data_IF_939595845508
#
_entry.id   IF_939595845508
#
_cell.length_a   1.000
_cell.length_b   1.000
_cell.length_c   1.000
_cell.angle_alpha   90.00
_cell.angle_beta   90.00
_cell.angle_gamma   90.00
#
_symmetry.space_group_name_H-M   'P 1'
#
loop_
_entity.id
_entity.type
_entity.pdbx_description
1 polymer ?
#
# COMPACT_ATOMS: atom_id res chain seq x y z
N UNK A 1 -9.43 -17.78 5.36
CA UNK A 1 -10.64 -18.40 4.42
C UNK A 1 -11.26 -18.49 3.99
N UNK A 2 -11.56 -18.89 3.22
CA UNK A 2 -12.15 -19.05 1.58
C UNK A 2 -13.53 -19.69 1.35
N UNK A 3 -14.33 -19.57 0.59
CA UNK A 3 -15.96 -20.53 0.85
C UNK A 3 -16.52 -19.93 0.39
N UNK A 4 -17.92 -20.58 -0.31
CA UNK A 4 -18.94 -20.47 -1.29
C UNK A 4 -20.33 -20.97 -0.71
N UNK A 5 -21.34 -19.53 -0.77
CA UNK A 5 -22.56 -20.04 -0.54
C UNK A 5 -23.40 -19.81 -1.68
N UNK A 6 -24.15 -20.65 -1.80
CA UNK A 6 -25.32 -20.88 -3.13
C UNK A 6 -26.71 -20.69 -2.64
N UNK A 7 -27.04 -19.84 -3.35
CA UNK A 7 -28.05 -19.01 -2.53
C UNK A 7 -29.72 -20.10 -3.79
N UNK A 8 -29.35 -20.13 -4.74
CA UNK A 8 -30.43 -21.40 -5.43
C UNK A 8 -29.13 -21.22 -6.91
N UNK A 9 -29.53 -22.23 -7.76
CA UNK A 9 -28.81 -22.77 -9.63
C UNK A 9 -28.75 -21.56 -9.78
N UNK A 10 -28.47 -20.17 -9.46
CA UNK A 10 -28.32 -19.17 -10.45
C UNK A 10 -27.58 -18.13 -10.09
N UNK A 11 -27.51 -18.04 -8.44
CA UNK A 11 -27.33 -16.98 -7.65
C UNK A 11 -25.99 -17.72 -6.52
N UNK A 12 -25.12 -17.14 -6.74
CA UNK A 12 -23.61 -17.63 -5.71
C UNK A 12 -22.65 -16.68 -5.42
N UNK A 13 -22.32 -16.53 -3.65
CA UNK A 13 -21.51 -15.92 -3.40
C UNK A 13 -20.05 -16.68 -2.82
N UNK A 14 -18.77 -15.84 -3.54
CA UNK A 14 -17.75 -16.69 -3.22
C UNK A 14 -17.42 -15.67 -2.32
N UNK A 15 -16.69 -16.14 -1.53
CA UNK A 15 -15.67 -15.12 -0.52
C UNK A 15 -14.53 -15.14 -0.03
N UNK A 16 -13.63 -14.70 -0.06
CA UNK A 16 -12.14 -15.00 0.64
C UNK A 16 -11.81 -14.41 1.69
N UNK A 17 -11.43 -14.78 2.62
CA UNK A 17 -10.67 -12.98 3.67
C UNK A 17 -9.59 -13.83 4.48
N UNK A 18 -8.87 -13.08 4.43
CA UNK A 18 -7.11 -13.20 5.18
C UNK A 18 -6.80 -11.99 5.54
N UNK A 19 -6.25 -12.53 6.91
CA UNK A 19 -5.51 -11.86 7.77
C UNK A 19 -4.12 -12.16 8.12
N UNK A 20 -3.63 -11.35 8.17
CA UNK A 20 -2.04 -11.80 8.45
C UNK A 20 -1.14 -10.97 9.23
N UNK A 21 -0.86 -11.09 10.45
CA UNK A 21 -0.06 -10.95 11.39
C UNK A 21 1.40 -11.13 11.45
N UNK A 22 2.38 -10.31 11.23
CA UNK A 22 3.73 -9.89 11.06
C UNK A 22 4.41 -9.39 12.15
N UNK A 23 5.32 -9.75 12.86
CA UNK A 23 6.29 -9.39 14.13
C UNK A 23 7.43 -9.13 13.14
N UNK A 24 7.42 -7.67 12.45
CA UNK A 24 8.61 -7.55 11.75
C UNK A 24 9.85 -7.07 12.38
N UNK A 25 10.05 -8.30 13.52
CA UNK A 25 11.18 -7.78 14.17
C UNK A 25 12.53 -8.16 13.92
N UNK A 26 13.81 -7.30 13.72
CA UNK A 26 15.26 -8.04 13.17
C UNK A 26 15.92 -8.81 14.67
N UNK A 27 15.59 -9.62 14.32
CA UNK A 27 17.00 -11.02 14.69
C UNK A 27 17.82 -10.37 15.62
N UNK A 28 18.32 -9.54 14.69
CA UNK A 28 19.79 -9.08 14.68
C UNK A 28 19.84 -7.88 15.34
N UNK A 29 18.60 -7.20 15.85
CA UNK A 29 18.58 -5.75 15.85
C UNK A 29 19.71 -5.63 16.87
N UNK A 30 20.10 -5.85 18.40
CA UNK A 30 21.27 -5.95 18.59
C UNK A 30 22.46 -5.12 18.62
N UNK A 31 22.84 -6.10 16.90
CA UNK A 31 24.10 -6.15 16.56
C UNK A 31 24.01 -5.29 15.35
N UNK A 32 23.01 -5.22 14.77
CA UNK A 32 22.61 -4.40 13.66
C UNK A 32 22.80 -2.60 14.58
N UNK A 33 22.37 -2.34 15.43
CA UNK A 33 22.06 -0.89 16.46
C UNK A 33 23.68 -1.09 16.98
N UNK A 34 24.70 -1.77 17.36
CA UNK A 34 25.75 -1.48 17.67
C UNK A 34 26.53 -1.49 16.54
N UNK A 35 26.21 -1.70 15.49
CA UNK A 35 27.20 -1.39 13.76
C UNK A 35 26.95 -0.02 13.39
N UNK A 36 25.58 0.06 13.39
CA UNK A 36 25.02 1.56 13.42
C UNK A 36 25.09 2.80 13.76
N UNK A 37 25.92 2.42 14.90
CA UNK A 37 26.17 3.60 16.00
C UNK A 37 27.52 3.88 16.08
N UNK A 38 28.31 2.82 14.88
CA UNK A 38 29.59 3.20 14.81
C UNK A 38 29.92 3.97 13.73
N UNK A 39 28.91 4.23 12.95
CA UNK A 39 28.69 4.70 11.72
C UNK A 39 29.38 6.30 11.96
N UNK A 40 30.02 6.65 11.02
CA UNK A 40 30.82 8.30 10.97
C UNK A 40 30.53 8.80 9.70
N UNK A 41 30.64 8.35 8.71
CA UNK A 41 30.07 8.41 7.59
C UNK A 41 29.13 9.07 6.95
N UNK A 42 28.47 10.01 6.63
CA UNK A 42 27.15 10.62 6.57
C UNK A 42 26.47 9.94 5.80
N UNK A 43 27.09 9.28 4.74
CA UNK A 43 26.11 8.06 3.79
C UNK A 43 25.76 7.20 4.37
N UNK A 44 26.31 6.42 5.57
CA UNK A 44 26.43 5.20 6.14
C UNK A 44 25.26 5.40 7.41
N UNK A 45 25.12 7.01 8.23
CA UNK A 45 24.41 7.69 8.66
C UNK A 45 23.12 7.83 7.97
N UNK A 46 23.30 8.04 6.68
CA UNK A 46 21.49 8.00 5.70
C UNK A 46 20.96 6.44 5.90
N UNK A 47 21.52 5.53 6.05
CA UNK A 47 21.03 4.28 6.00
C UNK A 47 20.64 3.48 7.29
N UNK A 48 20.81 4.08 8.24
CA UNK A 48 20.22 4.09 9.67
C UNK A 48 18.63 4.04 9.61
N UNK A 49 17.94 2.74 10.72
CA UNK A 49 17.21 2.69 10.29
C UNK A 49 16.36 3.67 11.71
N UNK A 50 15.90 4.17 11.70
CA UNK A 50 14.64 4.79 12.34
C UNK A 50 14.40 4.25 13.81
N UNK A 51 13.84 3.01 13.79
CA UNK A 51 13.64 2.10 14.67
C UNK A 51 14.15 0.66 14.39
N UNK A 52 15.61 0.78 15.05
CA UNK A 52 16.31 -0.46 15.04
C UNK A 52 15.97 -1.77 15.35
N UNK A 53 14.69 -1.83 16.33
CA UNK A 53 13.83 -3.29 16.67
C UNK A 53 13.10 -3.97 15.88
N UNK A 54 12.80 -2.90 14.11
CA UNK A 54 11.63 -3.26 13.36
C UNK A 54 12.11 -3.57 11.85
N UNK A 55 12.08 -4.53 11.42
CA UNK A 55 12.32 -4.31 9.67
C UNK A 55 11.86 -3.30 9.03
N UNK A 56 12.25 -2.55 8.09
CA UNK A 56 11.87 -1.66 7.13
C UNK A 56 10.96 -1.88 6.42
N UNK A 57 10.17 -0.80 6.29
CA UNK A 57 8.76 -0.44 5.77
C UNK A 57 7.81 -2.22 5.58
N UNK A 58 7.86 -2.85 6.41
CA UNK A 58 6.84 -3.72 6.73
C UNK A 58 5.75 -3.91 8.01
N UNK A 59 4.63 -3.41 7.55
CA UNK A 59 3.28 -3.55 8.27
C UNK A 59 2.86 -4.28 8.97
N UNK A 60 2.95 -4.69 10.34
CA UNK A 60 2.44 -5.23 11.40
C UNK A 60 1.78 -5.91 11.16
N UNK A 61 0.01 -5.15 10.50
CA UNK A 61 -0.99 -6.00 10.13
C UNK A 61 -1.62 -6.15 9.01
N UNK A 62 -1.72 -6.88 8.23
CA UNK A 62 -2.74 -7.34 6.59
C UNK A 62 -3.96 -7.75 6.53
N UNK A 63 -4.93 -6.66 6.51
CA UNK A 63 -6.21 -7.61 6.02
C UNK A 63 -6.53 -7.55 4.34
N UNK A 64 -7.11 -8.78 3.72
CA UNK A 64 -7.86 -8.97 2.30
C UNK A 64 -9.16 -9.47 2.80
N UNK A 65 -10.17 -8.80 2.14
CA UNK A 65 -11.16 -9.41 1.71
C UNK A 65 -11.88 -9.46 0.02
N UNK A 66 -12.16 -10.29 -0.18
CA UNK A 66 -12.49 -10.59 -1.61
C UNK A 66 -14.10 -11.00 -1.43
N UNK A 67 -14.73 -10.81 -2.17
CA UNK A 67 -16.20 -11.03 -2.88
C UNK A 67 -16.51 -11.25 -4.06
N UNK A 68 -17.23 -11.93 -3.96
CA UNK A 68 -17.71 -12.33 -5.74
C UNK A 68 -18.74 -12.99 -5.85
N UNK A 69 -19.84 -12.05 -5.85
CA UNK A 69 -21.36 -11.98 -6.37
C UNK A 69 -21.64 -12.57 -7.57
N UNK A 70 -22.41 -13.73 -7.74
CA UNK A 70 -22.43 -14.04 -9.31
C UNK A 70 -24.22 -14.95 -9.45
N UNK A 71 -24.71 -14.14 -10.23
CA UNK A 71 -26.06 -14.17 -10.44
C UNK A 71 -26.27 -14.05 -12.29
N UNK A 72 -26.49 -15.62 -12.56
CA UNK A 72 -27.00 -15.63 -14.11
C UNK A 72 -25.45 -15.51 -14.58
N UNK A 73 -25.90 -14.21 -15.64
CA UNK A 73 -24.90 -13.56 -16.64
C UNK A 73 -24.01 -12.18 -16.00
N UNK A 74 -24.47 -12.38 -14.73
CA UNK A 74 -23.84 -10.64 -13.88
C UNK A 74 -22.78 -11.20 -13.09
N UNK A 75 -21.53 -10.61 -12.69
CA UNK A 75 -21.05 -10.97 -12.11
C UNK A 75 -20.89 -9.58 -10.78
N UNK A 76 -20.55 -9.42 -9.70
CA UNK A 76 -20.24 -8.08 -8.68
C UNK A 76 -19.02 -8.49 -7.86
N UNK A 77 -18.18 -7.84 -8.31
CA UNK A 77 -17.27 -8.08 -7.13
C UNK A 77 -16.47 -7.07 -6.43
N UNK A 78 -16.39 -7.25 -5.10
CA UNK A 78 -15.22 -6.10 -4.59
C UNK A 78 -13.95 -6.76 -3.73
N UNK A 79 -13.34 -6.28 -3.35
CA UNK A 79 -11.64 -6.27 -2.63
C UNK A 79 -11.39 -5.24 -1.77
N UNK A 80 -11.24 -5.70 -0.22
CA UNK A 80 -10.95 -4.29 0.62
C UNK A 80 -9.36 -5.01 1.06
N UNK A 81 -8.57 -3.90 1.16
CA UNK A 81 -7.67 -4.59 1.03
C UNK A 81 -7.03 -3.01 2.48
N UNK A 82 -6.66 -3.83 3.39
CA UNK A 82 -6.39 -2.95 4.54
C UNK A 82 -4.99 -3.31 5.23
N UNK A 83 -4.17 -2.15 5.63
CA UNK A 83 -3.01 -2.40 6.17
C UNK A 83 -2.57 -1.40 7.21
N UNK A 84 -1.79 -2.02 8.06
CA UNK A 84 -1.34 -1.03 9.60
C UNK A 84 -0.23 0.03 8.72
N UNK A 85 0.07 1.19 9.64
CA UNK A 85 1.27 1.88 9.42
C UNK A 85 2.43 1.03 9.10
N UNK A 86 3.41 1.74 8.57
CA UNK A 86 4.54 1.06 8.68
C UNK A 86 5.30 1.64 10.44
N UNK A 87 6.14 0.72 10.67
CA UNK A 87 7.10 1.13 11.80
C UNK A 87 8.45 1.66 11.90
N UNK A 88 9.04 1.18 10.65
CA UNK A 88 10.50 1.40 10.35
C UNK A 88 10.50 1.98 8.94
N UNK A 89 11.57 3.07 9.01
CA UNK A 89 12.10 3.39 7.43
C UNK A 89 13.43 3.99 7.71
N UNK A 90 14.29 4.09 6.35
CA UNK A 90 15.07 4.81 6.91
C UNK A 90 15.22 5.73 7.11
N UNK A 91 16.28 6.25 8.23
CA UNK A 91 16.47 7.67 9.26
C UNK A 91 16.21 8.81 8.02
N UNK A 92 17.03 8.83 6.92
CA UNK A 92 17.18 9.28 6.26
C UNK A 92 15.72 10.57 5.74
N UNK A 93 15.04 9.52 5.42
CA UNK A 93 13.63 10.10 5.67
C UNK A 93 12.81 10.49 6.31
N UNK A 94 13.57 10.62 7.58
CA UNK A 94 12.48 11.53 8.52
C UNK A 94 13.54 12.57 9.29
N UNK A 95 14.99 12.47 8.82
CA UNK A 95 15.83 13.52 9.29
C UNK A 95 15.72 15.02 8.75
N UNK A 96 14.81 16.07 9.92
CA UNK A 96 14.46 17.09 9.73
C UNK A 96 15.78 17.85 9.80
N UNK A 97 16.85 17.97 10.16
CA UNK A 97 18.27 18.58 9.92
C UNK A 97 18.96 19.32 9.17
N UNK A 98 18.54 18.75 7.85
CA UNK A 98 18.62 19.67 6.70
C UNK A 98 18.22 21.13 6.41
N UNK A 99 17.73 21.48 7.64
CA UNK A 99 16.81 23.15 7.23
C UNK A 99 18.10 23.98 7.42
N UNK A 100 19.21 23.19 7.75
CA UNK A 100 20.27 24.35 7.89
C UNK A 100 21.44 24.52 7.16
N UNK A 101 21.50 23.33 6.18
CA UNK A 101 22.34 23.52 4.78
C UNK A 101 21.95 22.83 4.15
N UNK A 102 21.24 23.39 2.64
CA UNK A 102 20.77 23.27 1.78
C UNK A 102 21.90 21.97 1.00
N UNK A 103 21.53 20.41 1.57
CA UNK A 103 22.41 19.19 0.90
C UNK A 103 21.71 19.33 -0.79
N UNK A 104 22.21 18.87 -1.81
CA UNK A 104 21.84 17.43 -3.23
C UNK A 104 20.59 17.53 -3.02
N UNK A 105 20.56 16.85 -1.57
CA UNK A 105 19.25 15.89 -1.67
C UNK A 105 17.98 16.99 -1.03
N UNK A 106 18.09 18.26 -0.55
CA UNK A 106 17.39 19.56 -0.14
C UNK A 106 16.84 19.93 -1.50
N UNK A 107 18.19 20.19 -2.44
CA UNK A 107 17.61 20.47 -4.09
C UNK A 107 16.63 19.73 -4.50
N UNK A 108 17.34 17.98 -4.77
CA UNK A 108 16.18 17.08 -5.62
C UNK A 108 15.21 16.95 -4.47
N UNK A 109 14.98 17.25 -3.36
CA UNK A 109 13.13 17.28 -2.67
C UNK A 109 12.54 18.34 -2.95
N UNK A 110 13.13 19.52 -3.30
CA UNK A 110 12.46 21.03 -3.87
C UNK A 110 12.13 20.77 -5.36
N UNK A 111 12.63 19.49 -6.16
CA UNK A 111 12.55 19.46 -7.41
C UNK A 111 11.12 18.83 -7.44
N UNK A 112 11.22 17.75 -6.75
CA UNK A 112 10.58 16.52 -6.93
C UNK A 112 8.89 16.62 -5.99
N UNK A 113 9.23 17.41 -4.94
CA UNK A 113 7.91 17.47 -3.91
C UNK A 113 7.78 18.96 -4.10
N UNK A 114 8.20 20.33 -4.75
CA UNK A 114 7.71 21.47 -4.73
C UNK A 114 7.98 22.35 -3.26
N UNK A 115 8.84 23.36 -3.27
CA UNK A 115 8.30 23.83 -1.91
C UNK A 115 7.58 25.03 -1.36
N UNK A 116 6.03 23.90 -1.79
CA UNK A 116 5.16 24.45 -1.70
C UNK A 116 4.78 24.42 -0.14
N UNK A 117 4.89 25.48 0.72
CA UNK A 117 4.38 25.45 1.78
C UNK A 117 5.16 24.83 3.12
N UNK A 118 6.36 24.24 3.03
CA UNK A 118 7.26 24.32 3.89
C UNK A 118 6.93 22.98 4.89
N UNK A 119 6.43 22.48 3.94
CA UNK A 119 6.17 20.48 4.26
C UNK A 119 7.36 19.91 3.69
N UNK A 120 8.00 19.39 4.75
CA UNK A 120 9.28 18.58 4.43
C UNK A 120 8.55 16.59 3.82
N UNK A 121 9.84 16.19 3.64
CA UNK A 121 8.95 14.52 3.41
C UNK A 121 9.01 14.06 4.89
N UNK A 122 9.45 15.15 5.94
CA UNK A 122 9.57 14.00 6.71
C UNK A 122 8.07 14.10 7.91
N UNK A 123 7.78 15.44 7.42
CA UNK A 123 6.06 16.14 7.69
C UNK A 123 5.55 15.24 6.70
N UNK A 124 5.21 14.85 5.50
CA UNK A 124 4.62 14.73 4.69
C UNK A 124 4.46 13.41 5.25
N UNK A 125 5.57 12.16 5.22
CA UNK A 125 5.55 10.72 5.78
C UNK A 125 4.65 10.60 6.97
N UNK A 126 5.00 11.31 8.13
CA UNK A 126 4.30 11.83 9.60
C UNK A 126 2.97 11.78 9.68
N UNK A 127 2.50 12.60 8.59
CA UNK A 127 0.83 13.10 7.98
C UNK A 127 0.24 11.75 7.80
N UNK A 128 0.91 11.05 6.82
CA UNK A 128 0.59 10.20 5.86
C UNK A 128 0.26 8.29 5.76
N UNK A 129 1.90 8.28 6.93
CA UNK A 129 2.00 6.88 7.46
C UNK A 129 0.94 6.37 8.46
N UNK A 130 -0.43 6.19 7.87
CA UNK A 130 -1.21 5.77 8.67
C UNK A 130 -1.59 4.55 7.87
N UNK A 131 -2.79 3.67 8.97
CA UNK A 131 -3.38 2.95 8.51
C UNK A 131 -4.42 3.21 7.70
N UNK A 132 -4.26 2.74 6.46
CA UNK A 132 -5.41 2.51 5.27
C UNK A 132 -5.90 1.49 4.54
N UNK A 133 -7.11 1.78 4.08
CA UNK A 133 -8.34 0.84 3.71
C UNK A 133 -7.78 1.33 2.00
N UNK A 134 -8.11 0.48 0.69
CA UNK A 134 -8.53 0.18 -0.40
C UNK A 134 -9.47 -0.42 -0.82
N UNK A 135 -10.57 0.06 -1.38
CA UNK A 135 -11.30 -0.73 -1.53
C UNK A 135 -11.38 -0.50 -2.77
N UNK A 136 -11.26 -2.03 -4.04
CA UNK A 136 -11.80 -2.23 -5.49
C UNK A 136 -13.02 -2.93 -5.46
N UNK A 137 -13.76 -2.07 -6.19
CA UNK A 137 -15.29 -2.62 -7.20
C UNK A 137 -14.90 -3.37 -8.77
N UNK A 138 -15.67 -4.28 -9.18
CA UNK A 138 -16.14 -4.94 -10.30
C UNK A 138 -17.42 -5.44 -10.58
N UNK A 139 -17.86 -4.77 -11.86
CA UNK A 139 -18.67 -5.05 -12.66
C UNK A 139 -18.59 -5.61 -13.79
N UNK A 140 -19.09 -7.83 -13.86
CA UNK A 140 -19.12 -7.98 -14.75
C UNK A 140 -20.73 -8.72 -15.81
N UNK A 141 -20.59 -8.35 -16.83
CA UNK A 141 -21.90 -8.93 -17.63
C UNK A 141 -21.88 -9.99 -18.79
N UNK A 142 -22.13 -11.00 -18.74
CA UNK A 142 -21.66 -12.22 -20.25
C UNK A 142 -23.02 -11.64 -21.02
N UNK A 143 -22.55 -11.12 -22.49
CA UNK A 143 -23.63 -10.08 -23.01
C UNK A 143 -23.65 -11.35 -23.99
N UNK A 144 -23.22 -12.26 -24.36
CA UNK A 144 -23.35 -13.48 -25.18
C UNK A 144 -22.54 -14.95 -24.68
N UNK A 145 -22.64 -16.02 -25.13
CA UNK A 145 -21.79 -16.87 -25.19
C UNK A 145 -20.49 -16.60 -25.13
N UNK A 146 -20.05 -16.26 -26.54
CA UNK A 146 -18.20 -15.48 -26.55
C UNK A 146 -18.01 -14.01 -25.91
N UNK A 147 -19.05 -13.58 -25.75
CA UNK A 147 -18.67 -11.60 -25.83
C UNK A 147 -18.85 -11.59 -24.26
N UNK A 148 -17.99 -11.35 -22.97
CA UNK A 148 -18.20 -10.64 -21.59
C UNK A 148 -17.54 -8.87 -21.60
N UNK A 149 -18.22 -8.76 -21.05
CA UNK A 149 -17.57 -7.33 -20.64
C UNK A 149 -17.08 -6.85 -19.12
N UNK A 150 -16.39 -6.42 -18.48
CA UNK A 150 -16.00 -6.02 -17.66
C UNK A 150 -15.63 -4.71 -17.22
N UNK A 151 -16.38 -3.86 -16.21
CA UNK A 151 -16.03 -2.84 -15.62
C UNK A 151 -15.43 -2.61 -14.16
N UNK A 152 -14.23 -2.37 -13.82
CA UNK A 152 -13.23 -2.12 -12.64
C UNK A 152 -13.06 -0.74 -12.55
N UNK A 153 -13.76 -0.42 -11.05
CA UNK A 153 -12.86 0.84 -10.22
C UNK A 153 -12.15 0.51 -9.42
N UNK A 154 -10.57 0.35 -9.52
CA UNK A 154 -9.72 0.45 -8.27
C UNK A 154 -9.56 2.07 -7.37
N UNK A 155 -9.21 1.66 -6.01
CA UNK A 155 -9.67 2.86 -5.35
C UNK A 155 -10.74 3.56 -5.13
N UNK A 156 -11.78 2.64 -5.19
CA UNK A 156 -12.98 3.20 -5.08
C UNK A 156 -12.90 4.50 -4.17
N UNK A 157 -12.48 4.77 -2.98
CA UNK A 157 -12.59 5.49 -2.02
C UNK A 157 -12.02 6.48 -2.38
N UNK A 158 -11.01 6.49 -3.79
CA UNK A 158 -9.88 7.32 -4.00
C UNK A 158 -8.67 7.62 -2.61
N UNK A 159 -8.80 6.85 -1.70
CA UNK A 159 -7.62 7.04 -0.72
C UNK A 159 -6.07 6.94 -0.90
N UNK A 160 -5.88 8.47 -0.56
CA UNK A 160 -4.38 8.44 -0.63
C UNK A 160 -3.42 8.10 0.48
N UNK A 161 -2.44 7.17 -0.28
CA UNK A 161 -2.09 6.22 0.58
C UNK A 161 -0.44 5.89 0.17
N UNK A 162 0.37 5.42 1.38
CA UNK A 162 1.65 5.20 1.14
C UNK A 162 2.50 3.97 1.54
N UNK A 163 3.14 3.43 0.86
CA UNK A 163 3.26 2.09 1.15
C UNK A 163 4.89 1.93 1.14
N UNK A 164 5.61 3.23 1.24
CA UNK A 164 7.01 3.45 1.65
C UNK A 164 7.23 5.01 1.32
N UNK A 165 7.81 5.83 1.67
CA UNK A 165 8.15 7.22 1.83
C UNK A 165 8.65 7.34 0.27
N UNK A 166 8.24 8.46 -0.61
CA UNK A 166 8.31 8.69 -1.59
C UNK A 166 7.48 7.72 -3.02
N UNK A 167 6.56 6.85 -2.51
CA UNK A 167 6.03 5.42 -3.08
C UNK A 167 4.54 5.85 -2.53
N UNK A 168 3.54 6.95 -3.11
CA UNK A 168 2.26 7.22 -3.15
C UNK A 168 1.17 5.96 -4.33
N UNK A 169 0.43 5.52 -3.56
CA UNK A 169 -0.47 4.15 -4.56
C UNK A 169 -1.43 4.94 -5.66
N UNK A 170 -1.79 3.99 -6.06
CA UNK A 170 -2.34 4.87 -7.39
C UNK A 170 -4.01 5.08 -7.10
N UNK A 171 -4.03 6.47 -7.28
CA UNK A 171 -5.18 7.23 -7.12
C UNK A 171 -6.58 6.11 -7.66
N UNK A 172 -8.14 6.75 -7.45
CA UNK A 172 -8.95 5.59 -8.24
C UNK A 172 -9.01 5.65 -9.74
N UNK A 173 -8.83 4.59 -10.12
CA UNK A 173 -8.90 4.04 -11.39
C UNK A 173 -9.97 3.35 -12.33
N UNK A 174 -10.05 3.45 -13.33
CA UNK A 174 -11.39 2.81 -13.96
C UNK A 174 -11.01 1.99 -15.12
N UNK A 175 -11.45 0.77 -15.34
CA UNK A 175 -10.89 0.14 -16.54
C UNK A 175 -12.10 -0.83 -17.31
N UNK A 176 -12.03 -0.73 -18.46
CA UNK A 176 -13.25 -1.39 -19.43
C UNK A 176 -12.37 -2.47 -19.78
N UNK A 177 -12.77 -3.91 -19.38
CA UNK A 177 -12.26 -5.04 -20.48
C UNK A 177 -13.46 -5.64 -21.01
N UNK A 178 -13.05 -6.08 -22.54
CA UNK A 178 -13.80 -7.00 -23.22
C UNK A 178 -12.76 -8.35 -23.24
N UNK A 179 -13.81 -9.18 -23.02
CA UNK A 179 -12.87 -10.94 -23.42
C UNK A 179 -13.93 -11.45 -24.55
N UNK A 180 -13.45 -11.88 -25.52
CA UNK A 180 -13.71 -12.54 -26.86
C UNK A 180 -13.81 -13.96 -26.66
N UNK A 181 -13.99 -15.01 -26.57
CA UNK A 181 -14.06 -16.09 -27.29
C UNK A 181 -14.40 -16.70 -28.08
N UNK A 182 -13.12 -17.72 -29.06
CA UNK A 182 -13.47 -17.49 -30.87
C UNK A 182 -13.72 -19.25 -30.60
#
# INVERSE_FOLDING_TARGET
>A
TNGMYTFNKNAKLLYNLGYVYTEPRDADYKKRNALENTYTDPLQMKEKSNDGKYLKYRPKHSFKATLDFQWKRINIGANVNWKSKILAVDYIMLDERSKSEPDLLDYVRGILFGSSNGETLASYWKKHNTDYATVDMRFGVKATKEVAFQFMINNLLNKEYSYRPMAVGAPRTFVVKMDVTF
#
